data_IF_412008111760
#
_entry.id   IF_412008111760
#
_cell.length_a   1.000
_cell.length_b   1.000
_cell.length_c   1.000
_cell.angle_alpha   90.00
_cell.angle_beta   90.00
_cell.angle_gamma   90.00
#
_symmetry.space_group_name_H-M   'P 1'
#
loop_
_entity.id
_entity.type
_entity.pdbx_description
1 polymer ?
#
# COMPACT_ATOMS: atom_id res chain seq x y z
N UNK A 1 16.64 9.06 9.87
CA UNK A 1 16.10 8.70 8.60
C UNK A 1 14.84 8.02 8.41
N UNK A 2 13.80 8.80 7.96
CA UNK A 2 12.75 8.89 8.34
C UNK A 2 11.61 7.18 7.58
N UNK A 3 11.20 6.67 8.42
CA UNK A 3 10.14 5.61 7.87
C UNK A 3 9.38 5.63 7.25
N UNK A 4 9.57 6.67 6.28
CA UNK A 4 8.77 6.93 4.08
C UNK A 4 9.63 6.50 4.05
N UNK A 5 11.11 6.78 3.59
CA UNK A 5 11.28 6.10 2.88
C UNK A 5 11.78 4.51 2.34
N UNK A 6 11.33 3.64 3.03
CA UNK A 6 10.96 2.56 2.97
C UNK A 6 9.86 1.84 2.31
N UNK A 7 8.72 2.65 2.82
CA UNK A 7 7.73 1.95 2.00
C UNK A 7 7.56 2.26 0.87
N UNK A 8 8.46 3.15 0.57
CA UNK A 8 7.66 4.16 -1.39
C UNK A 8 7.93 3.20 -2.29
N UNK A 9 8.73 2.13 -2.02
CA UNK A 9 8.83 0.98 -3.91
C UNK A 9 7.74 0.04 -3.87
N UNK A 10 7.68 -0.47 -2.66
CA UNK A 10 6.21 -1.71 -2.14
C UNK A 10 5.29 -1.01 -2.80
N UNK A 11 4.76 0.49 -2.30
CA UNK A 11 3.93 1.09 -2.73
C UNK A 11 3.68 1.53 -3.72
N UNK A 12 4.62 1.59 -4.69
CA UNK A 12 4.58 1.77 -6.16
C UNK A 12 4.49 0.64 -6.84
N UNK A 13 4.82 -0.54 -6.38
CA UNK A 13 4.72 -1.98 -7.07
C UNK A 13 3.40 -2.35 -6.53
N UNK A 14 2.54 -1.87 -5.62
CA UNK A 14 1.05 -1.83 -5.50
C UNK A 14 0.27 -1.31 -6.64
N UNK A 15 0.74 0.14 -6.46
CA UNK A 15 -0.06 1.12 -7.61
C UNK A 15 -0.10 0.56 -8.94
N UNK A 16 1.12 0.06 -9.57
CA UNK A 16 1.67 -0.44 -10.72
C UNK A 16 0.09 -1.63 -11.05
N UNK A 17 0.41 -2.73 -10.03
CA UNK A 17 -0.42 -4.13 -10.03
C UNK A 17 -1.40 -3.92 -10.14
N UNK A 18 -2.22 -3.01 -9.39
CA UNK A 18 -3.48 -2.84 -9.35
C UNK A 18 -3.96 -1.79 -10.56
N UNK A 19 -3.38 -1.08 -11.17
CA UNK A 19 -3.46 -0.72 -12.77
C UNK A 19 -3.36 -1.90 -13.90
N UNK A 20 -2.38 -3.29 -13.62
CA UNK A 20 -2.45 -4.22 -14.46
C UNK A 20 -3.75 -5.36 -14.22
N UNK A 21 -4.18 -5.15 -12.99
CA UNK A 21 -5.50 -5.90 -12.58
C UNK A 21 -6.97 -5.46 -13.07
N UNK A 22 -6.83 -4.16 -14.09
CA UNK A 22 -8.06 -3.11 -14.20
C UNK A 22 -8.22 -2.21 -13.42
N UNK A 23 -8.03 -2.15 -12.25
CA UNK A 23 -8.70 -0.77 -11.43
C UNK A 23 -7.95 0.81 -12.34
N UNK A 24 -8.99 1.44 -13.36
CA UNK A 24 -8.85 2.32 -13.79
C UNK A 24 -9.04 3.55 -13.64
N UNK A 25 -9.97 3.97 -12.10
CA UNK A 25 -10.16 4.83 -11.88
C UNK A 25 -9.49 5.52 -10.71
N UNK A 26 -8.98 6.63 -11.64
CA UNK A 26 -7.70 7.75 -11.49
C UNK A 26 -7.70 7.96 -9.76
N UNK A 27 -9.26 8.95 -9.56
CA UNK A 27 -9.31 9.03 -8.28
C UNK A 27 -9.11 8.11 -7.12
N UNK A 28 -9.67 6.66 -7.57
CA UNK A 28 -8.90 5.98 -6.21
C UNK A 28 -7.66 6.02 -5.94
N UNK A 29 -6.83 5.55 -7.50
CA UNK A 29 -5.44 5.25 -7.58
C UNK A 29 -4.31 6.27 -6.97
N UNK A 30 -5.09 7.52 -6.79
CA UNK A 30 -4.56 8.86 -6.14
C UNK A 30 -4.57 8.51 -5.05
N UNK A 31 -5.27 8.40 -4.33
CA UNK A 31 -6.20 8.59 -2.90
C UNK A 31 -5.11 7.15 -1.99
N UNK A 32 -5.09 5.88 -3.03
CA UNK A 32 -4.28 5.05 -2.27
C UNK A 32 -2.70 5.34 -2.44
N UNK A 33 -2.75 5.67 -3.51
CA UNK A 33 -0.82 6.86 -3.56
C UNK A 33 -0.65 7.67 -2.58
N UNK A 34 -2.01 8.12 -1.69
CA UNK A 34 -1.30 9.16 -0.73
C UNK A 34 -1.58 8.82 0.91
N UNK A 35 -1.99 7.60 0.85
CA UNK A 35 -2.36 6.82 2.22
C UNK A 35 -1.41 6.23 2.78
N UNK A 36 -0.82 6.46 3.87
CA UNK A 36 0.54 5.61 4.60
C UNK A 36 -0.28 4.21 4.74
N UNK A 37 -0.81 3.34 4.61
CA UNK A 37 -1.91 2.46 4.64
C UNK A 37 -0.89 1.52 5.68
N UNK A 38 0.43 1.39 5.78
CA UNK A 38 1.58 0.80 6.87
C UNK A 38 1.31 1.44 8.48
N UNK A 39 0.62 2.62 8.70
CA UNK A 39 0.06 2.88 9.93
C UNK A 39 -1.31 2.66 10.28
N UNK A 40 -1.53 1.99 9.21
CA UNK A 40 -3.52 1.12 9.93
C UNK A 40 -3.23 -0.04 10.18
N UNK A 41 -1.89 -0.78 10.16
CA UNK A 41 -1.38 -2.33 10.56
C UNK A 41 -0.82 -2.43 11.62
N UNK A 42 -0.78 -3.28 12.36
CA UNK A 42 -0.24 -3.85 13.47
C UNK A 42 1.89 -3.69 13.32
N UNK A 43 2.62 -3.32 14.34
CA UNK A 43 3.77 -3.40 14.07
C UNK A 43 4.72 -4.57 13.02
N UNK A 44 4.43 -5.41 13.76
CA UNK A 44 4.54 -6.74 12.98
C UNK A 44 3.95 -6.74 11.17
N UNK A 45 2.91 -6.79 11.35
CA UNK A 45 2.28 -6.38 10.01
C UNK A 45 2.83 -5.74 8.86
N UNK A 46 3.31 -4.68 9.04
CA UNK A 46 3.71 -3.48 8.60
C UNK A 46 4.16 -3.77 7.29
N UNK A 47 5.33 -4.86 7.17
CA UNK A 47 6.15 -4.94 5.75
C UNK A 47 5.39 -5.83 5.12
N UNK A 48 4.01 -6.42 5.23
CA UNK A 48 2.57 -6.89 4.40
C UNK A 48 1.87 -5.91 4.14
N UNK A 49 1.96 -4.27 4.72
CA UNK A 49 0.70 -3.97 4.23
C UNK A 49 0.29 -2.98 3.21
N UNK A 50 1.77 -3.53 1.71
CA UNK A 50 1.16 -3.32 0.89
C UNK A 50 1.17 -4.36 -0.06
N UNK A 51 0.99 -5.56 0.10
CA UNK A 51 0.73 -6.81 -0.05
C UNK A 51 -0.47 -6.58 -0.81
N UNK A 52 -1.02 -7.34 -1.95
CA UNK A 52 -2.67 -7.74 -2.05
C UNK A 52 -3.11 -8.81 -2.06
N UNK A 53 -3.50 -8.49 -0.52
CA UNK A 53 -3.66 -9.80 0.43
C UNK A 53 -4.58 -9.09 1.35
N UNK A 54 -5.39 -9.68 2.13
CA UNK A 54 -6.04 -9.53 3.49
C UNK A 54 -4.71 -9.78 4.55
N UNK A 55 -5.22 -8.27 5.53
CA UNK A 55 -4.40 -8.78 7.15
C UNK A 55 -5.46 -9.64 7.81
N UNK A 56 -4.53 -10.17 8.98
CA UNK A 56 -5.15 -10.35 10.06
C UNK A 56 -6.00 -9.64 11.12
N UNK A 57 -7.06 -8.70 10.92
CA UNK A 57 -7.61 -7.91 12.05
C UNK A 57 -7.72 -7.95 13.25
N UNK A 58 -6.99 -9.13 14.21
CA UNK A 58 -6.89 -9.83 15.10
C UNK A 58 -8.40 -10.32 15.54
#
# INVERSE_FOLDING_TARGET
>A
MTDQNIFREVHIKLINHLIKIGISNKKVLDVLSLIPRHLFVEPALQKRAYDDDALPIG
#
